data_IF_338902847815
#
_entry.id   IF_338902847815
#
_cell.length_a   1.000
_cell.length_b   1.000
_cell.length_c   1.000
_cell.angle_alpha   90.00
_cell.angle_beta   90.00
_cell.angle_gamma   90.00
#
_symmetry.space_group_name_H-M   'P 1'
#
loop_
_entity.id
_entity.type
_entity.pdbx_description
1 polymer ?
#
# COMPACT_ATOMS: atom_id res chain seq x y z
N UNK A 1 63.61 -3.78 -17.75
CA UNK A 1 62.55 -3.65 -17.11
C UNK A 1 61.58 -4.48 -16.52
N UNK A 2 62.10 -4.62 -15.83
CA UNK A 2 62.10 -5.68 -14.58
C UNK A 2 60.65 -5.74 -13.99
N UNK A 3 59.72 -5.98 -14.57
CA UNK A 3 58.23 -6.12 -13.90
C UNK A 3 58.06 -6.30 -12.54
N UNK A 4 57.67 -5.54 -11.63
CA UNK A 4 57.62 -5.90 -10.18
C UNK A 4 57.19 -6.91 -9.85
N UNK A 5 57.54 -7.71 -9.13
CA UNK A 5 56.53 -9.14 -8.88
C UNK A 5 54.87 -8.72 -8.27
N UNK A 6 54.22 -7.81 -8.72
CA UNK A 6 53.23 -6.82 -8.03
C UNK A 6 52.32 -6.57 -9.25
N UNK A 7 53.15 -6.44 -10.60
CA UNK A 7 52.73 -6.21 -11.93
C UNK A 7 52.47 -7.51 -12.72
N UNK A 8 53.48 -8.39 -12.04
CA UNK A 8 53.31 -9.67 -12.82
C UNK A 8 51.98 -10.47 -12.01
N UNK A 9 51.90 -9.92 -10.84
CA UNK A 9 50.42 -10.67 -10.55
C UNK A 9 49.49 -10.42 -9.93
N UNK A 10 49.43 -8.85 -10.47
CA UNK A 10 48.42 -8.18 -11.13
C UNK A 10 47.74 -8.57 -12.59
N UNK A 11 48.90 -8.85 -13.57
CA UNK A 11 48.65 -9.13 -14.90
C UNK A 11 48.01 -10.85 -14.89
N UNK A 12 48.82 -11.81 -13.87
CA UNK A 12 47.94 -12.77 -13.83
C UNK A 12 46.94 -13.33 -13.10
N UNK A 13 46.29 -12.23 -12.31
CA UNK A 13 45.04 -12.28 -11.86
C UNK A 13 44.06 -13.21 -12.50
N UNK A 14 43.76 -12.71 -13.75
CA UNK A 14 42.65 -13.61 -14.10
C UNK A 14 42.89 -14.75 -14.35
N UNK A 15 44.45 -15.19 -14.70
CA UNK A 15 44.66 -16.90 -14.54
C UNK A 15 44.21 -17.57 -12.77
N UNK A 16 44.76 -16.65 -12.15
CA UNK A 16 44.56 -17.02 -10.85
C UNK A 16 43.01 -17.16 -10.37
N UNK A 17 42.22 -16.46 -10.58
CA UNK A 17 40.67 -16.45 -10.53
C UNK A 17 40.32 -17.61 -11.43
N UNK A 18 41.08 -18.29 -12.60
CA UNK A 18 40.23 -19.16 -13.71
C UNK A 18 41.00 -20.87 -12.90
N UNK A 19 42.10 -20.59 -12.37
CA UNK A 19 42.34 -21.64 -11.84
C UNK A 19 41.65 -22.19 -10.21
N UNK A 20 41.32 -20.88 -9.09
CA UNK A 20 40.26 -21.02 -8.71
C UNK A 20 38.98 -21.61 -8.89
N UNK A 21 38.49 -21.23 -10.20
CA UNK A 21 37.13 -21.98 -10.69
C UNK A 21 37.25 -23.21 -11.09
N UNK A 22 38.01 -23.70 -11.38
CA UNK A 22 38.14 -25.12 -11.74
C UNK A 22 38.19 -25.72 -10.38
N UNK A 23 38.75 -25.40 -9.20
CA UNK A 23 38.49 -25.93 -8.10
C UNK A 23 36.83 -26.08 -7.82
N UNK A 24 36.05 -27.43 -7.57
CA UNK A 24 34.99 -27.87 -7.18
C UNK A 24 34.48 -27.10 -6.08
N UNK A 25 32.95 -25.78 -6.03
CA UNK A 25 32.93 -25.14 -4.86
C UNK A 25 32.47 -25.44 -3.89
N UNK A 26 32.53 -26.89 -3.56
CA UNK A 26 32.03 -27.54 -2.57
C UNK A 26 33.17 -27.58 -1.60
N UNK A 27 34.76 -27.24 -2.00
CA UNK A 27 35.76 -27.02 -1.19
C UNK A 27 36.13 -25.60 -0.53
N UNK A 28 35.49 -24.74 -1.11
CA UNK A 28 35.06 -23.22 -0.74
C UNK A 28 33.71 -22.56 -0.46
N UNK A 29 32.57 -23.38 -0.20
CA UNK A 29 31.30 -23.00 0.21
C UNK A 29 31.08 -23.98 1.03
N UNK A 30 30.78 -23.57 2.33
CA UNK A 30 30.40 -24.87 3.37
C UNK A 30 29.34 -25.74 3.12
N UNK A 31 28.84 -26.90 2.99
CA UNK A 31 28.28 -27.50 2.58
C UNK A 31 26.36 -27.03 2.59
N UNK A 32 26.70 -26.34 4.20
CA UNK A 32 24.90 -25.50 4.58
C UNK A 32 24.66 -24.25 3.90
N UNK A 33 25.82 -23.87 3.34
CA UNK A 33 25.46 -22.60 2.43
C UNK A 33 25.22 -22.97 0.59
N UNK A 34 25.51 -24.02 0.64
CA UNK A 34 24.72 -24.23 -0.73
C UNK A 34 23.37 -24.80 -1.03
N UNK A 35 22.75 -25.02 0.27
CA UNK A 35 21.29 -25.50 0.09
C UNK A 35 20.39 -24.42 0.36
N UNK A 36 20.65 -22.79 0.44
CA UNK A 36 20.03 -21.73 0.90
C UNK A 36 18.94 -21.37 0.18
N UNK A 37 19.56 -21.74 -1.41
CA UNK A 37 18.75 -21.38 -2.42
C UNK A 37 17.28 -21.86 -2.49
N UNK A 38 17.55 -23.45 -1.68
CA UNK A 38 16.46 -24.30 -1.56
C UNK A 38 15.36 -24.04 -0.27
N UNK A 39 16.05 -23.21 0.18
CA UNK A 39 15.46 -23.08 1.78
C UNK A 39 13.97 -21.90 1.47
N UNK A 40 13.07 -22.63 2.17
CA UNK A 40 11.63 -22.33 2.60
C UNK A 40 11.83 -21.15 3.13
N UNK A 41 10.57 -20.16 2.79
CA UNK A 41 10.56 -19.03 3.67
C UNK A 41 9.90 -19.58 5.25
N UNK A 42 10.66 -19.21 6.61
CA UNK A 42 10.60 -19.12 7.74
C UNK A 42 8.88 -19.24 7.99
N UNK A 43 8.19 -19.71 8.94
CA UNK A 43 6.67 -19.37 9.13
C UNK A 43 7.24 -18.17 10.49
N UNK A 44 6.24 -17.63 10.96
CA UNK A 44 6.00 -16.62 11.51
C UNK A 44 6.41 -16.85 13.42
N UNK A 45 6.27 -18.22 13.48
CA UNK A 45 6.20 -19.53 14.50
C UNK A 45 7.60 -19.62 14.51
N UNK A 46 8.43 -20.22 13.85
CA UNK A 46 9.49 -20.41 13.31
C UNK A 46 10.25 -19.20 13.61
N UNK A 47 10.23 -17.75 13.04
CA UNK A 47 10.48 -16.79 13.07
C UNK A 47 11.31 -15.95 14.30
N UNK A 48 9.76 -16.53 15.61
CA UNK A 48 9.96 -16.24 17.24
C UNK A 48 10.81 -16.96 17.78
N UNK A 49 10.65 -18.16 17.58
CA UNK A 49 11.26 -19.71 18.59
C UNK A 49 13.09 -19.02 17.91
N UNK A 50 13.28 -18.78 16.44
CA UNK A 50 14.96 -18.10 15.90
C UNK A 50 15.56 -16.80 16.60
N UNK A 51 14.22 -16.35 17.20
CA UNK A 51 14.83 -14.85 17.67
C UNK A 51 14.92 -14.96 19.50
N UNK A 52 14.40 -16.29 20.07
CA UNK A 52 14.38 -16.73 21.60
C UNK A 52 15.79 -17.62 21.57
N UNK A 53 15.74 -18.02 20.78
CA UNK A 53 17.57 -19.04 20.38
C UNK A 53 18.31 -18.09 20.51
N UNK A 54 18.07 -17.18 19.75
CA UNK A 54 19.54 -16.26 19.55
C UNK A 54 19.79 -15.04 20.80
N UNK A 55 18.88 -15.71 22.01
CA UNK A 55 18.81 -14.55 23.42
C UNK A 55 19.53 -15.21 24.36
N UNK A 56 19.21 -16.85 24.06
CA UNK A 56 19.67 -18.34 25.08
C UNK A 56 21.17 -18.55 25.16
N UNK A 57 21.84 -18.27 26.31
CA UNK A 57 23.51 -18.18 25.91
C UNK A 57 23.84 -19.49 25.63
N UNK A 58 22.81 -20.81 26.17
CA UNK A 58 23.42 -22.12 26.06
C UNK A 58 22.71 -23.09 24.35
N UNK A 59 22.15 -22.11 23.94
CA UNK A 59 21.68 -22.46 22.84
C UNK A 59 22.30 -21.64 21.34
N UNK A 60 23.24 -21.09 21.80
CA UNK A 60 24.30 -20.15 20.44
C UNK A 60 25.22 -21.53 20.48
N UNK A 61 25.32 -22.47 19.27
CA UNK A 61 25.95 -22.98 18.12
C UNK A 61 26.36 -21.58 16.86
N UNK A 62 27.42 -22.64 16.29
CA UNK A 62 27.70 -21.62 14.61
C UNK A 62 26.45 -20.94 14.04
N UNK A 63 25.77 -21.49 14.29
CA UNK A 63 24.39 -21.06 13.31
C UNK A 63 23.01 -20.40 14.07
N UNK A 64 23.35 -20.29 15.51
CA UNK A 64 22.56 -18.98 16.44
C UNK A 64 23.80 -17.72 16.67
N UNK A 65 24.97 -18.10 16.72
CA UNK A 65 26.10 -16.80 16.88
C UNK A 65 25.86 -15.84 15.92
N UNK A 66 26.48 -14.71 16.61
CA UNK A 66 26.25 -13.11 15.56
C UNK A 66 27.07 -13.13 14.59
N UNK A 67 27.10 -12.96 13.48
CA UNK A 67 27.48 -13.23 12.32
C UNK A 67 29.55 -12.76 12.83
N UNK A 68 29.99 -11.92 13.40
CA UNK A 68 31.01 -11.43 14.12
C UNK A 68 31.69 -12.11 15.12
N UNK A 69 30.93 -12.94 15.67
CA UNK A 69 31.19 -14.20 16.78
C UNK A 69 31.86 -15.15 16.08
N UNK A 70 30.90 -15.76 15.05
CA UNK A 70 31.12 -16.70 14.05
C UNK A 70 32.76 -16.65 13.55
N UNK A 71 32.96 -15.11 12.92
CA UNK A 71 34.03 -14.87 12.12
C UNK A 71 35.48 -14.63 13.59
N UNK A 72 34.99 -14.29 14.54
CA UNK A 72 36.24 -14.05 15.34
C UNK A 72 36.41 -15.57 16.09
N UNK A 73 35.67 -16.55 16.24
CA UNK A 73 35.95 -18.07 16.71
C UNK A 73 36.57 -18.90 15.19
N UNK A 74 36.50 -18.28 13.98
CA UNK A 74 36.68 -18.84 12.88
C UNK A 74 38.60 -18.55 12.70
N UNK A 75 38.59 -17.15 12.94
CA UNK A 75 40.49 -16.85 13.40
C UNK A 75 41.02 -17.07 14.42
N UNK A 76 40.23 -17.30 15.60
CA UNK A 76 40.87 -17.75 16.73
C UNK A 76 41.54 -19.66 16.41
N UNK A 77 40.20 -20.03 15.57
CA UNK A 77 40.96 -21.47 15.00
C UNK A 77 41.15 -22.22 13.83
N UNK A 78 41.65 -20.95 13.16
CA UNK A 78 42.56 -20.76 11.99
C UNK A 78 43.96 -21.53 11.77
N UNK A 79 44.05 -22.25 11.36
CA UNK A 79 45.48 -22.98 11.62
C UNK A 79 46.70 -21.66 10.63
N UNK A 80 47.41 -21.83 11.24
CA UNK A 80 48.62 -20.41 10.82
C UNK A 80 49.11 -21.05 8.89
N UNK A 81 49.15 -20.19 8.31
CA UNK A 81 49.05 -21.12 6.42
C UNK A 81 51.07 -20.69 6.42
N UNK A 82 51.58 -22.01 6.63
CA UNK A 82 52.99 -22.27 6.55
C UNK A 82 53.28 -22.47 5.19
N UNK A 83 53.73 -21.49 4.55
CA UNK A 83 54.37 -21.39 3.15
C UNK A 83 55.73 -22.30 3.24
N UNK A 84 55.67 -23.10 2.18
CA UNK A 84 56.66 -24.08 1.58
C UNK A 84 58.34 -23.49 1.51
N UNK A 85 59.21 -23.49 2.47
CA UNK A 85 60.17 -22.47 2.20
C UNK A 85 60.59 -21.82 3.60
N UNK A 86 59.75 -21.28 4.31
CA UNK A 86 60.05 -20.41 5.78
C UNK A 86 60.33 -21.49 6.92
N UNK A 87 61.74 -21.18 7.32
CA UNK A 87 61.81 -21.61 8.58
C UNK A 87 61.42 -21.08 9.71
N UNK A 88 60.57 -22.13 10.54
CA UNK A 88 59.44 -21.88 11.49
C UNK A 88 60.49 -20.64 12.68
N UNK A 89 60.20 -19.69 12.47
CA UNK A 89 60.36 -18.56 14.10
C UNK A 89 59.33 -19.26 15.18
N UNK A 90 59.73 -20.17 15.50
CA UNK A 90 59.35 -20.18 17.11
C UNK A 90 59.48 -18.99 18.26
N UNK A 91 58.46 -17.76 18.37
CA UNK A 91 58.65 -17.15 19.18
C UNK A 91 57.44 -17.20 19.70
N UNK A 92 57.15 -17.54 20.82
CA UNK A 92 56.16 -18.13 21.95
C UNK A 92 56.14 -16.50 22.79
N UNK A 93 55.34 -15.84 22.59
CA UNK A 93 54.69 -14.74 23.86
C UNK A 93 53.70 -14.83 24.45
N UNK A 94 53.75 -14.93 25.52
CA UNK A 94 53.15 -14.79 26.40
C UNK A 94 51.54 -13.84 27.00
N UNK A 95 50.88 -14.71 27.32
CA UNK A 95 49.24 -14.40 27.84
C UNK A 95 49.22 -13.25 28.87
N UNK A 96 49.04 -11.93 28.63
CA UNK A 96 49.03 -11.21 29.65
C UNK A 96 47.58 -10.77 29.67
N UNK A 97 46.67 -11.07 30.36
CA UNK A 97 45.33 -10.17 31.12
C UNK A 97 45.68 -8.82 31.27
N UNK A 98 44.87 -7.71 30.72
CA UNK A 98 45.14 -6.44 31.02
C UNK A 98 43.49 -5.99 30.72
N UNK A 99 42.90 -5.67 31.41
CA UNK A 99 41.98 -4.93 31.79
C UNK A 99 41.70 -3.60 31.02
N UNK A 100 41.33 -3.41 30.26
CA UNK A 100 40.97 -1.91 29.92
C UNK A 100 39.67 -1.47 30.64
N UNK A 101 40.05 -0.44 31.85
CA UNK A 101 39.40 0.50 32.70
C UNK A 101 39.20 1.89 31.96
N UNK A 102 38.01 2.51 31.97
CA UNK A 102 37.58 3.50 31.67
C UNK A 102 38.72 4.89 32.01
N UNK A 103 38.57 5.07 30.88
CA UNK A 103 38.76 7.05 31.34
C UNK A 103 38.08 7.65 30.31
N UNK A 104 37.68 8.53 30.94
CA UNK A 104 36.73 9.61 29.71
C UNK A 104 38.30 10.49 29.79
N UNK A 105 38.37 11.26 28.73
CA UNK A 105 38.99 12.75 28.38
C UNK A 105 37.84 13.15 27.40
N UNK A 106 37.84 15.12 27.00
CA UNK A 106 37.34 15.77 26.52
C UNK A 106 38.05 15.74 25.13
N UNK A 107 37.36 16.37 23.77
CA UNK A 107 37.69 17.21 23.36
C UNK A 107 36.53 18.34 22.92
N UNK A 108 37.44 19.39 22.90
CA UNK A 108 36.54 20.78 23.13
C UNK A 108 36.35 21.11 21.45
N UNK A 109 35.34 22.29 21.58
CA UNK A 109 34.85 22.76 20.20
C UNK A 109 36.52 23.03 19.54
N UNK A 110 36.61 23.59 17.82
CA UNK A 110 36.47 24.27 16.99
C UNK A 110 35.94 24.61 15.92
N UNK A 111 34.89 25.77 15.95
CA UNK A 111 34.67 25.87 14.46
C UNK A 111 35.40 26.85 13.84
N UNK A 112 35.77 27.26 12.71
CA UNK A 112 35.62 27.81 11.86
C UNK A 112 36.52 27.72 10.58
N UNK A 113 35.96 27.45 9.58
CA UNK A 113 35.35 28.49 8.64
C UNK A 113 34.71 27.53 7.38
N UNK A 114 33.79 28.11 6.48
CA UNK A 114 33.61 27.72 5.17
C UNK A 114 33.41 28.98 4.17
N UNK A 115 33.79 29.60 3.83
CA UNK A 115 33.63 30.75 2.94
C UNK A 115 32.02 30.74 1.76
N UNK A 116 31.54 31.97 2.37
CA UNK A 116 30.17 32.19 0.80
C UNK A 116 30.88 32.44 -0.25
N UNK A 117 30.43 31.84 -1.13
CA UNK A 117 30.04 32.79 -2.37
C UNK A 117 29.25 32.70 -3.31
N UNK A 118 28.90 34.25 -3.22
CA UNK A 118 27.73 34.66 -3.62
C UNK A 118 27.48 34.35 -5.14
N UNK A 119 26.88 33.72 -5.42
CA UNK A 119 26.02 33.67 -7.05
C UNK A 119 24.66 34.18 -6.59
N UNK A 120 24.55 35.57 -7.41
CA UNK A 120 23.62 36.50 -8.19
C UNK A 120 22.94 36.40 -9.39
N UNK A 121 22.20 35.14 -9.74
CA UNK A 121 21.15 35.45 -10.58
C UNK A 121 19.99 35.92 -10.53
N UNK A 122 19.98 37.20 -11.21
CA UNK A 122 18.67 37.62 -11.30
C UNK A 122 17.53 37.02 -12.27
N UNK A 123 16.28 37.13 -11.88
CA UNK A 123 15.32 36.21 -12.40
C UNK A 123 13.85 37.73 -12.32
N UNK A 124 14.44 38.35 -14.07
CA UNK A 124 13.27 39.41 -14.15
C UNK A 124 11.93 38.96 -14.37
N UNK A 125 11.06 39.60 -13.43
CA UNK A 125 9.59 39.23 -13.73
C UNK A 125 9.25 40.26 -14.39
N UNK A 126 8.38 40.17 -15.52
CA UNK A 126 8.34 40.80 -16.47
C UNK A 126 6.56 40.56 -16.57
N UNK A 127 5.56 41.80 -16.11
CA UNK A 127 4.34 41.61 -15.57
C UNK A 127 3.22 41.07 -16.98
N UNK A 128 2.13 40.54 -16.86
CA UNK A 128 0.95 40.50 -17.62
C UNK A 128 0.25 40.66 -16.95
N UNK A 129 -0.96 41.92 -17.14
CA UNK A 129 -1.74 42.49 -16.40
C UNK A 129 -3.29 41.83 -17.02
N UNK A 130 -4.18 41.68 -16.34
CA UNK A 130 -5.52 41.11 -16.72
C UNK A 130 -6.11 42.54 -17.12
N UNK A 131 -7.03 42.67 -18.11
CA UNK A 131 -7.73 43.26 -18.95
C UNK A 131 -9.46 42.68 -18.59
N UNK A 132 -10.30 43.00 -18.41
CA UNK A 132 -11.85 42.05 -18.32
C UNK A 132 -12.33 42.97 -19.78
N UNK A 133 -12.69 41.91 -20.66
CA UNK A 133 -14.25 42.77 -21.43
C UNK A 133 -15.56 41.71 -21.23
N UNK A 134 -16.59 41.47 -20.43
CA UNK A 134 -18.04 41.73 -20.71
C UNK A 134 -18.79 40.61 -21.26
N UNK A 135 -20.08 40.37 -21.06
CA UNK A 135 -21.28 39.43 -21.04
C UNK A 135 -21.90 39.40 -21.88
N UNK A 136 -23.04 38.66 -22.74
CA UNK A 136 -24.42 38.82 -21.51
C UNK A 136 -24.75 37.35 -22.16
N UNK A 137 -25.79 36.95 -20.97
CA UNK A 137 -26.77 35.97 -20.33
C UNK A 137 -28.01 35.90 -21.34
N UNK A 138 -28.50 34.59 -21.91
CA UNK A 138 -29.69 34.93 -21.62
C UNK A 138 -30.12 32.88 -21.23
N UNK A 139 -31.48 33.05 -20.60
CA UNK A 139 -31.89 31.65 -19.59
C UNK A 139 -32.34 30.62 -20.59
N UNK A 140 -32.63 29.94 -20.76
CA UNK A 140 -34.38 28.97 -20.98
C UNK A 140 -34.23 27.46 -20.52
N UNK A 141 -35.47 27.36 -19.68
CA UNK A 141 -35.66 26.53 -19.05
C UNK A 141 -35.76 25.03 -20.18
N UNK A 142 -35.91 23.82 -19.27
CA UNK A 142 -37.32 22.64 -19.15
C UNK A 142 -37.04 21.73 -20.84
N UNK A 143 -36.56 20.70 -20.29
CA UNK A 143 -37.69 19.43 -21.22
C UNK A 143 -36.66 18.15 -20.79
N UNK A 144 -37.61 17.26 -20.21
CA UNK A 144 -38.03 15.52 -19.64
C UNK A 144 -37.82 15.00 -21.10
N UNK A 145 -36.97 14.03 -21.48
CA UNK A 145 -37.45 12.60 -22.42
C UNK A 145 -36.95 12.54 -23.78
N UNK A 146 -35.98 11.76 -24.06
CA UNK A 146 -36.64 10.36 -24.24
C UNK A 146 -35.67 9.21 -24.68
N UNK A 147 -35.94 8.09 -24.43
CA UNK A 147 -34.98 7.11 -25.02
C UNK A 147 -35.15 6.98 -26.15
N UNK A 148 -34.26 6.27 -27.46
CA UNK A 148 -33.80 6.08 -28.94
C UNK A 148 -34.77 4.44 -28.52
N UNK A 149 -35.71 4.14 -29.04
CA UNK A 149 -36.60 3.04 -29.24
C UNK A 149 -36.08 2.52 -30.93
N UNK A 150 -35.92 1.22 -30.42
CA UNK A 150 -35.38 -0.10 -31.64
C UNK A 150 -36.46 -0.15 -32.45
N UNK A 151 -36.91 0.01 -33.67
CA UNK A 151 -37.91 -0.25 -34.69
C UNK A 151 -37.84 -1.37 -34.88
N UNK A 152 -39.07 -2.35 -34.02
CA UNK A 152 -39.66 -3.37 -34.75
C UNK A 152 -41.12 -3.45 -35.30
N UNK A 153 -41.26 -3.71 -36.83
CA UNK A 153 -42.42 -3.64 -37.71
C UNK A 153 -43.15 -5.00 -37.29
N UNK A 154 -44.50 -4.84 -37.19
CA UNK A 154 -45.44 -5.30 -37.44
C UNK A 154 -46.26 -5.95 -38.24
N UNK A 155 -46.59 -6.93 -38.53
CA UNK A 155 -48.28 -7.35 -39.56
C UNK A 155 -49.50 -7.05 -38.99
N UNK A 156 -50.49 -6.99 -40.41
CA UNK A 156 -51.37 -6.33 -39.88
C UNK A 156 -52.49 -7.39 -38.28
N UNK A 157 -51.80 -8.88 -38.04
CA UNK A 157 -52.78 -9.41 -37.05
C UNK A 157 -51.52 -9.89 -35.73
N UNK A 158 -50.29 -8.76 -35.93
CA UNK A 158 -49.64 -8.64 -34.47
C UNK A 158 -48.58 -9.31 -34.48
N UNK A 159 -47.98 -10.31 -35.14
CA UNK A 159 -46.84 -11.04 -34.88
C UNK A 159 -45.78 -10.80 -35.34
N UNK A 160 -43.79 -10.24 -34.67
CA UNK A 160 -43.31 -10.11 -35.27
C UNK A 160 -42.82 -10.69 -36.69
N UNK A 161 -42.08 -10.03 -37.56
CA UNK A 161 -41.52 -10.64 -38.59
C UNK A 161 -40.09 -10.70 -38.94
N UNK A 162 -39.27 -11.35 -38.46
CA UNK A 162 -37.90 -11.56 -38.57
C UNK A 162 -37.51 -11.88 -39.88
N UNK A 163 -36.70 -11.09 -39.95
CA UNK A 163 -36.23 -10.60 -41.94
C UNK A 163 -34.92 -11.57 -41.93
N UNK A 164 -35.21 -12.80 -41.43
CA UNK A 164 -33.58 -13.93 -41.72
C UNK A 164 -34.38 -15.41 -42.58
N UNK A 165 -35.68 -15.00 -42.69
CA UNK A 165 -36.11 -16.84 -43.32
C UNK A 165 -36.03 -16.58 -44.73
N UNK A 166 -35.82 -15.57 -46.02
CA UNK A 166 -35.79 -15.60 -47.10
C UNK A 166 -34.53 -15.88 -47.48
N UNK A 167 -33.40 -16.81 -47.40
CA UNK A 167 -32.00 -17.40 -47.62
C UNK A 167 -32.08 -18.81 -47.28
N UNK A 168 -32.92 -19.60 -46.87
CA UNK A 168 -32.97 -21.10 -47.17
C UNK A 168 -34.59 -21.66 -47.85
N UNK A 169 -35.01 -20.86 -48.79
CA UNK A 169 -35.49 -21.76 -49.96
C UNK A 169 -35.52 -21.50 -50.98
N UNK A 170 -34.01 -21.75 -51.56
CA UNK A 170 -33.26 -22.31 -53.09
C UNK A 170 -32.43 -23.53 -52.27
N UNK A 171 -32.62 -24.57 -51.42
CA UNK A 171 -32.14 -25.80 -51.54
C UNK A 171 -32.92 -26.72 -50.68
N UNK A 172 -33.86 -27.03 -51.33
CA UNK A 172 -34.58 -28.22 -51.09
C UNK A 172 -35.26 -28.77 -51.72
N UNK A 173 -34.81 -28.86 -53.34
CA UNK A 173 -34.96 -29.81 -54.41
C UNK A 173 -33.97 -30.62 -55.07
N UNK A 174 -32.97 -31.28 -53.75
CA UNK A 174 -31.95 -31.91 -54.77
C UNK A 174 -31.68 -32.95 -53.78
N UNK A 175 -32.52 -34.30 -53.22
CA UNK A 175 -32.37 -35.40 -52.70
C UNK A 175 -33.59 -36.20 -52.17
N UNK A 176 -34.14 -36.60 -53.37
CA UNK A 176 -35.12 -37.48 -52.97
C UNK A 176 -34.45 -38.70 -54.49
N UNK A 177 -33.67 -39.63 -53.95
CA UNK A 177 -33.09 -40.73 -54.95
C UNK A 177 -31.86 -41.47 -54.56
N UNK A 178 -32.42 -41.96 -53.04
CA UNK A 178 -31.89 -43.31 -51.85
C UNK A 178 -32.15 -43.42 -51.55
N UNK A 179 -32.34 -45.25 -51.07
CA UNK A 179 -32.87 -45.49 -49.65
C UNK A 179 -34.26 -46.11 -49.11
N UNK A 180 -34.89 -46.81 -50.17
CA UNK A 180 -36.01 -47.13 -49.35
C UNK A 180 -35.12 -48.65 -48.80
N UNK A 181 -34.83 -48.77 -47.25
CA UNK A 181 -34.96 -49.81 -46.28
C UNK A 181 -34.46 -49.35 -44.94
N UNK A 182 -34.80 -49.39 -43.95
CA UNK A 182 -34.80 -49.59 -42.53
C UNK A 182 -36.12 -48.47 -41.87
N UNK A 183 -36.98 -48.64 -41.93
CA UNK A 183 -37.56 -47.59 -41.14
C UNK A 183 -38.19 -47.87 -39.67
N UNK A 184 -37.45 -49.17 -38.72
CA UNK A 184 -37.64 -49.68 -37.77
C UNK A 184 -36.68 -49.24 -36.49
N UNK A 185 -35.48 -49.41 -37.47
CA UNK A 185 -34.21 -48.85 -37.06
C UNK A 185 -33.89 -47.37 -36.74
N UNK A 186 -35.10 -46.56 -37.21
CA UNK A 186 -34.55 -44.91 -37.28
C UNK A 186 -35.61 -44.26 -35.85
N UNK A 187 -36.66 -45.25 -35.64
CA UNK A 187 -37.57 -44.82 -34.54
C UNK A 187 -36.85 -45.16 -33.34
N UNK A 188 -35.87 -45.95 -33.09
CA UNK A 188 -35.41 -46.54 -31.41
C UNK A 188 -34.25 -45.58 -31.43
N UNK A 189 -33.29 -45.46 -32.54
CA UNK A 189 -32.75 -44.00 -32.52
C UNK A 189 -33.03 -42.93 -32.47
N UNK A 190 -34.20 -42.43 -32.62
CA UNK A 190 -34.72 -41.29 -32.63
C UNK A 190 -34.79 -41.45 -30.48
N UNK A 191 -35.71 -42.21 -30.42
CA UNK A 191 -35.75 -42.39 -28.99
C UNK A 191 -34.87 -42.46 -28.00
N UNK A 192 -33.50 -42.92 -28.67
CA UNK A 192 -32.22 -42.85 -27.93
C UNK A 192 -31.52 -41.62 -27.71
N UNK A 193 -31.64 -41.07 -28.88
CA UNK A 193 -31.48 -39.89 -28.99
C UNK A 193 -31.97 -38.39 -28.22
N UNK A 194 -33.64 -38.58 -28.01
CA UNK A 194 -34.47 -37.66 -27.14
C UNK A 194 -33.97 -38.37 -25.62
N UNK A 195 -33.81 -39.14 -25.28
CA UNK A 195 -33.13 -39.96 -24.13
C UNK A 195 -31.93 -39.49 -23.50
N UNK A 196 -31.17 -38.99 -25.01
CA UNK A 196 -29.74 -38.44 -24.16
C UNK A 196 -29.54 -37.26 -24.57
N UNK A 197 -30.71 -36.33 -25.06
CA UNK A 197 -31.13 -34.86 -25.03
C UNK A 197 -31.37 -34.76 -23.52
N UNK A 198 -32.72 -35.76 -23.01
CA UNK A 198 -33.23 -35.45 -21.83
C UNK A 198 -32.22 -35.48 -20.21
N UNK A 199 -31.03 -36.41 -20.62
CA UNK A 199 -30.26 -36.85 -19.92
C UNK A 199 -29.26 -35.31 -20.09
N UNK A 200 -28.55 -34.96 -20.91
CA UNK A 200 -28.37 -33.58 -21.14
C UNK A 200 -28.99 -32.33 -20.60
N UNK A 201 -29.86 -32.27 -20.87
CA UNK A 201 -30.79 -30.98 -20.14
C UNK A 201 -30.68 -31.11 -18.50
N UNK A 202 -31.20 -32.49 -18.36
CA UNK A 202 -30.72 -32.29 -16.34
C UNK A 202 -29.53 -32.16 -16.09
N UNK A 203 -28.37 -32.79 -16.71
CA UNK A 203 -27.01 -32.15 -16.80
C UNK A 203 -26.57 -31.03 -16.57
N UNK A 204 -27.64 -30.02 -17.35
CA UNK A 204 -27.43 -28.59 -17.59
C UNK A 204 -28.12 -28.13 -16.53
N UNK A 205 -29.69 -28.20 -16.16
CA UNK A 205 -30.34 -28.33 -15.33
C UNK A 205 -29.52 -28.05 -13.97
N UNK A 206 -28.70 -29.30 -13.97
CA UNK A 206 -28.28 -29.45 -12.36
C UNK A 206 -27.10 -28.35 -12.49
N UNK A 207 -26.12 -28.36 -12.79
CA UNK A 207 -25.14 -27.35 -13.48
C UNK A 207 -25.28 -26.19 -12.71
N UNK A 208 -26.56 -25.44 -13.34
CA UNK A 208 -27.00 -24.49 -13.44
C UNK A 208 -27.39 -24.00 -12.31
N UNK A 209 -27.85 -25.29 -11.31
CA UNK A 209 -28.91 -24.99 -10.22
C UNK A 209 -27.55 -24.78 -8.97
N UNK A 210 -26.60 -26.01 -8.98
CA UNK A 210 -25.13 -25.50 -8.70
C UNK A 210 -24.45 -24.36 -8.71
N UNK A 211 -24.45 -23.71 -9.79
CA UNK A 211 -23.97 -22.29 -9.90
C UNK A 211 -24.41 -21.09 -9.73
N UNK A 212 -26.12 -21.21 -9.36
CA UNK A 212 -27.31 -20.46 -8.73
C UNK A 212 -27.30 -19.29 -10.06
N UNK A 213 -27.52 -19.97 -11.27
CA UNK A 213 -27.76 -19.69 -12.68
C UNK A 213 -28.95 -18.27 -12.85
N UNK A 214 -29.39 -17.13 -12.87
CA UNK A 214 -30.71 -17.08 -13.14
C UNK A 214 -31.41 -17.90 -13.53
N UNK A 215 -32.89 -17.88 -13.03
CA UNK A 215 -33.85 -18.09 -13.40
C UNK A 215 -33.85 -19.66 -13.15
N UNK A 216 -32.93 -20.38 -11.90
CA UNK A 216 -32.97 -21.66 -11.42
C UNK A 216 -33.65 -21.10 -10.10
N UNK A 217 -35.08 -22.34 -9.47
CA UNK A 217 -35.60 -21.94 -8.52
C UNK A 217 -34.97 -22.53 -6.73
N UNK A 218 -33.41 -21.97 -7.25
CA UNK A 218 -32.79 -22.34 -6.01
C UNK A 218 -32.20 -20.84 -5.26
N UNK A 219 -32.58 -21.17 -4.06
CA UNK A 219 -32.64 -20.32 -2.86
C UNK A 219 -31.37 -19.44 -3.05
N UNK A 220 -31.51 -18.00 -3.55
CA UNK A 220 -30.14 -17.09 -3.78
C UNK A 220 -29.71 -16.84 -5.17
N UNK A 221 -30.55 -17.69 -6.13
CA UNK A 221 -30.67 -17.21 -7.41
C UNK A 221 -31.57 -16.18 -7.93
N UNK A 222 -31.05 -14.99 -8.49
CA UNK A 222 -32.08 -14.35 -9.10
C UNK A 222 -33.06 -14.68 -10.12
N UNK A 223 -34.36 -14.35 -10.12
CA UNK A 223 -35.03 -15.14 -10.96
C UNK A 223 -35.29 -14.70 -12.33
N UNK A 224 -34.96 -13.53 -12.49
CA UNK A 224 -35.49 -12.20 -13.32
C UNK A 224 -33.96 -11.13 -13.42
N UNK A 225 -33.94 -10.49 -14.62
CA UNK A 225 -32.86 -9.31 -14.52
C UNK A 225 -33.36 -8.21 -13.72
N UNK A 226 -34.85 -8.11 -13.74
CA UNK A 226 -35.11 -7.40 -12.55
C UNK A 226 -35.24 -7.49 -11.82
N UNK A 227 -35.11 -9.07 -10.98
CA UNK A 227 -34.45 -8.77 -9.77
C UNK A 227 -33.07 -8.64 -9.34
N UNK A 228 -32.15 -9.02 -10.13
CA UNK A 228 -31.04 -8.33 -10.26
C UNK A 228 -30.85 -6.83 -9.60
N UNK A 229 -31.40 -5.87 -10.86
CA UNK A 229 -31.78 -4.70 -10.49
C UNK A 229 -32.24 -4.03 -9.28
N UNK A 230 -33.29 -4.53 -8.66
CA UNK A 230 -33.55 -4.64 -7.56
C UNK A 230 -32.66 -5.01 -6.17
N UNK A 231 -32.48 -6.23 -6.65
CA UNK A 231 -31.08 -6.41 -5.19
C UNK A 231 -30.34 -5.51 -5.18
N UNK A 232 -29.84 -4.89 -6.25
CA UNK A 232 -28.19 -4.28 -6.49
C UNK A 232 -28.73 -2.52 -5.99
N UNK A 233 -29.82 -2.69 -6.31
CA UNK A 233 -30.87 -0.77 -6.09
C UNK A 233 -30.61 -1.52 -4.24
N UNK A 234 -31.37 -2.55 -3.49
CA UNK A 234 -31.48 -2.36 -2.18
C UNK A 234 -30.08 -2.67 -1.34
N UNK A 235 -29.04 -3.20 -1.99
CA UNK A 235 -27.76 -3.16 -1.55
C UNK A 235 -27.55 -1.88 -1.60
N UNK A 236 -27.20 -1.07 -2.65
CA UNK A 236 -26.84 0.47 -2.71
C UNK A 236 -27.60 1.29 -1.73
N UNK A 237 -29.18 1.22 -0.91
CA UNK A 237 -29.77 2.03 -0.49
C UNK A 237 -29.34 1.30 1.27
N UNK A 238 -28.85 0.45 1.33
CA UNK A 238 -28.33 -0.66 2.69
C UNK A 238 -26.67 0.35 3.32
N UNK A 239 -25.89 0.59 2.15
CA UNK A 239 -25.16 1.35 2.34
C UNK A 239 -25.21 2.61 2.38
N UNK A 240 -25.70 3.04 1.33
CA UNK A 240 -26.05 4.73 2.04
C UNK A 240 -26.65 4.85 2.97
N UNK A 241 -28.18 4.38 3.32
CA UNK A 241 -28.45 4.15 5.07
C UNK A 241 -27.14 4.09 6.50
N UNK A 242 -26.21 3.01 5.92
CA UNK A 242 -25.15 2.45 7.22
C UNK A 242 -24.24 3.78 6.54
N UNK A 243 -23.66 3.96 5.74
CA UNK A 243 -22.88 5.60 5.54
C UNK A 243 -23.32 6.78 5.83
N UNK A 244 -25.12 7.04 6.22
CA UNK A 244 -25.49 8.11 6.47
C UNK A 244 -25.70 7.87 8.34
N UNK A 245 -25.89 6.45 8.86
CA UNK A 245 -25.53 6.00 9.93
C UNK A 245 -24.54 6.23 11.00
N UNK A 246 -23.37 6.05 9.83
CA UNK A 246 -22.01 6.16 10.32
C UNK A 246 -21.68 7.78 10.73
N UNK A 247 -22.11 8.67 10.17
CA UNK A 247 -21.48 9.90 9.92
C UNK A 247 -22.92 10.40 11.69
N UNK A 248 -22.98 10.61 12.64
CA UNK A 248 -23.66 10.93 13.42
C UNK A 248 -22.71 12.65 13.82
N UNK A 249 -22.94 13.62 13.29
CA UNK A 249 -22.96 14.72 13.65
C UNK A 249 -24.59 15.24 14.10
N UNK A 250 -24.79 15.09 15.87
CA UNK A 250 -26.04 15.73 16.34
C UNK A 250 -27.41 15.51 15.61
N UNK A 251 -28.45 14.62 16.69
CA UNK A 251 -29.69 15.08 17.41
C UNK A 251 -29.61 13.66 18.59
N UNK A 252 -29.72 14.51 19.00
CA UNK A 252 -30.89 13.80 20.73
C UNK A 252 -31.88 12.90 20.25
N UNK A 253 -32.54 11.70 20.64
CA UNK A 253 -33.91 11.44 21.59
C UNK A 253 -33.59 10.36 21.92
N UNK A 254 -33.68 9.93 23.67
CA UNK A 254 -34.37 8.82 24.04
C UNK A 254 -35.82 8.46 23.45
N UNK A 255 -36.02 7.15 23.17
CA UNK A 255 -37.14 5.86 23.91
C UNK A 255 -36.81 4.18 23.13
N UNK A 256 -36.73 4.07 24.53
CA UNK A 256 -37.11 2.54 25.41
C UNK A 256 -37.81 1.56 24.48
N UNK A 257 -37.53 0.23 25.40
CA UNK A 257 -37.83 -1.56 24.95
C UNK A 257 -37.88 -1.65 23.56
N UNK A 258 -37.52 -3.16 23.39
CA UNK A 258 -38.13 -4.47 24.70
C UNK A 258 -37.84 -5.75 23.23
N UNK A 259 -37.52 -6.83 23.94
CA UNK A 259 -37.75 -7.97 23.01
C UNK A 259 -36.68 -9.03 22.51
N UNK A 260 -36.01 -9.73 23.32
CA UNK A 260 -36.13 -10.97 23.51
C UNK A 260 -35.67 -11.85 21.89
N UNK A 261 -34.75 -12.39 21.51
CA UNK A 261 -34.72 -13.38 21.45
C UNK A 261 -33.17 -14.12 21.19
N UNK A 262 -32.91 -15.69 22.33
CA UNK A 262 -32.21 -16.54 22.76
C UNK A 262 -31.92 -17.19 21.16
N UNK A 263 -30.79 -17.59 20.70
CA UNK A 263 -30.77 -18.80 19.91
C UNK A 263 -29.00 -18.80 19.87
N UNK A 264 -28.40 -20.07 20.23
CA UNK A 264 -27.22 -20.55 20.19
C UNK A 264 -26.63 -21.33 19.23
N UNK A 265 -25.96 -20.75 18.79
CA UNK A 265 -24.98 -21.63 17.61
C UNK A 265 -23.24 -21.33 17.85
N UNK A 266 -22.40 -22.00 18.46
CA UNK A 266 -21.12 -21.63 18.71
C UNK A 266 -20.31 -21.76 16.76
N UNK A 267 -19.45 -21.25 17.42
CA UNK A 267 -17.63 -21.44 16.67
C UNK A 267 -17.70 -20.04 15.44
N UNK A 268 -17.27 -19.38 15.83
CA UNK A 268 -15.84 -18.45 14.93
C UNK A 268 -15.05 -17.10 15.64
N UNK A 269 -14.25 -17.23 16.09
CA UNK A 269 -13.06 -16.56 16.52
C UNK A 269 -12.93 -15.53 14.95
N UNK A 270 -12.54 -14.70 14.96
CA UNK A 270 -11.86 -13.79 14.21
C UNK A 270 -13.32 -12.17 13.55
N UNK A 271 -13.45 -11.45 14.09
CA UNK A 271 -13.81 -10.23 14.22
C UNK A 271 -13.90 -9.45 15.40
N UNK A 272 -12.45 -8.75 15.09
CA UNK A 272 -12.44 -7.62 16.10
C UNK A 272 -13.65 -6.28 16.00
N UNK A 273 -14.67 -6.46 16.74
CA UNK A 273 -15.93 -5.57 16.07
C UNK A 273 -15.22 -4.39 17.40
N UNK A 274 -15.16 -3.14 16.86
CA UNK A 274 -15.01 -1.79 17.93
C UNK A 274 -16.56 -1.89 18.88
N UNK A 275 -16.15 -2.88 19.73
CA UNK A 275 -16.81 -2.38 20.88
C UNK A 275 -17.47 -0.94 21.68
N UNK A 276 -18.48 -0.19 20.96
CA UNK A 276 -19.10 0.94 20.99
C UNK A 276 -18.89 0.93 22.82
N UNK A 277 -18.35 2.13 23.11
CA UNK A 277 -18.91 2.66 24.78
C UNK A 277 -19.68 1.73 25.80
N UNK A 278 -19.10 1.49 26.97
CA UNK A 278 -19.79 1.34 27.96
C UNK A 278 -18.70 0.68 29.01
N UNK A 279 -18.09 -0.07 28.31
CA UNK A 279 -16.77 -0.72 29.85
C UNK A 279 -15.19 -0.82 29.19
N UNK A 280 -14.89 0.77 30.07
CA UNK A 280 -13.54 0.55 29.70
C UNK A 280 -12.60 -0.59 30.67
N UNK A 281 -12.37 -1.78 29.81
CA UNK A 281 -11.53 -2.61 30.17
C UNK A 281 -10.15 -1.68 31.19
N UNK A 282 -9.93 -1.56 31.80
CA UNK A 282 -9.10 -0.68 33.22
C UNK A 282 -7.54 -1.97 32.58
N UNK A 283 -6.73 -1.37 31.43
CA UNK A 283 -5.39 -1.90 31.60
C UNK A 283 -4.98 -1.89 32.58
N UNK A 284 -3.84 -3.06 32.91
CA UNK A 284 -3.32 -3.09 34.03
C UNK A 284 -2.01 -2.06 33.91
N UNK A 285 -1.86 -1.84 32.76
CA UNK A 285 -0.56 -0.35 32.64
C UNK A 285 -1.29 1.06 32.95
N UNK A 286 -2.39 1.16 32.87
CA UNK A 286 -3.15 2.23 33.05
C UNK A 286 -3.07 2.67 34.78
N UNK A 287 -3.06 1.53 35.55
CA UNK A 287 -2.73 2.01 36.92
C UNK A 287 -1.74 2.22 37.24
N UNK A 288 -1.34 2.97 37.49
CA UNK A 288 -0.22 3.74 38.78
C UNK A 288 -0.85 3.59 40.02
N UNK A 289 -0.12 3.16 41.27
CA UNK A 289 -0.04 2.99 41.96
C UNK A 289 -0.19 4.57 42.97
N UNK A 290 -1.09 4.34 43.75
CA UNK A 290 -1.55 5.85 44.49
C UNK A 290 -1.98 7.01 43.98
N UNK A 291 -2.29 6.43 42.16
CA UNK A 291 -3.43 7.52 41.69
C UNK A 291 -4.64 6.60 41.50
N UNK A 292 -5.70 7.65 41.49
CA UNK A 292 -7.40 7.19 41.41
C UNK A 292 -7.94 7.57 40.01
N UNK A 293 -8.20 7.29 39.15
CA UNK A 293 -8.80 8.00 38.18
C UNK A 293 -10.21 7.18 38.20
N UNK A 294 -11.09 7.85 38.67
CA UNK A 294 -12.78 8.00 38.05
C UNK A 294 -12.82 7.89 36.17
N UNK A 295 -14.01 7.10 36.44
CA UNK A 295 -14.65 6.56 35.11
C UNK A 295 -15.13 8.05 34.35
N UNK A 296 -15.66 8.68 34.82
CA UNK A 296 -15.35 10.50 33.94
C UNK A 296 -13.98 10.75 33.66
N UNK A 297 -13.36 10.09 33.90
CA UNK A 297 -12.04 10.66 33.58
C UNK A 297 -10.75 11.37 34.32
N UNK A 298 -11.61 11.90 35.37
CA UNK A 298 -11.10 12.98 36.66
C UNK A 298 -10.51 11.59 37.60
N UNK A 299 -9.05 12.54 38.23
CA UNK A 299 -8.07 12.00 38.74
C UNK A 299 -8.04 13.07 40.04
N UNK A 300 -7.55 12.36 40.95
CA UNK A 300 -7.20 12.95 42.20
C UNK A 300 -6.25 12.67 42.23
N UNK A 301 -5.92 14.24 42.90
CA UNK A 301 -4.75 14.29 43.23
C UNK A 301 -3.79 12.79 44.01
N UNK A 302 -2.81 13.37 45.04
CA UNK A 302 -1.67 12.29 44.96
C UNK A 302 -2.58 12.40 46.82
N UNK A 303 -2.43 13.70 47.43
CA UNK A 303 -3.33 13.66 48.39
C UNK A 303 -4.16 13.72 48.88
N UNK A 304 -5.11 12.81 47.70
CA UNK A 304 -6.87 13.10 47.47
C UNK A 304 -7.61 14.21 47.68
N UNK A 305 -6.99 15.49 48.51
CA UNK A 305 -7.70 16.98 48.31
C UNK A 305 -8.43 17.35 47.45
N UNK A 306 -7.95 17.06 46.27
CA UNK A 306 -8.56 17.63 45.19
C UNK A 306 -8.79 17.05 43.73
N UNK A 307 -9.48 17.25 43.21
CA UNK A 307 -10.23 16.58 41.71
C UNK A 307 -9.52 17.43 40.74
N UNK A 308 -8.55 16.44 40.28
CA UNK A 308 -8.23 17.22 38.43
C UNK A 308 -9.09 16.70 37.73
N UNK A 309 -9.81 17.30 36.46
CA UNK A 309 -10.25 17.11 35.03
C UNK A 309 -8.72 16.39 34.57
N UNK A 310 -9.26 15.35 33.99
CA UNK A 310 -8.57 14.45 32.78
C UNK A 310 -8.26 14.97 31.77
N UNK A 311 -7.13 15.24 30.90
CA UNK A 311 -6.77 15.65 29.37
C UNK A 311 -7.93 14.70 28.57
N UNK A 312 -8.35 15.46 27.85
CA UNK A 312 -9.77 14.84 27.02
C UNK A 312 -9.02 13.83 26.29
N UNK A 313 -9.24 12.38 25.73
CA UNK A 313 -8.50 11.77 24.90
C UNK A 313 -8.31 12.51 23.57
N UNK A 314 -7.55 12.94 23.04
CA UNK A 314 -6.88 12.67 21.58
C UNK A 314 -7.62 13.91 20.77
N UNK A 315 -7.85 15.23 20.62
CA UNK A 315 -8.21 16.29 20.02
C UNK A 315 -7.34 16.42 18.69
N UNK A 316 -8.04 17.10 17.72
CA UNK A 316 -7.24 17.53 16.24
C UNK A 316 -6.14 18.65 17.23
N UNK A 317 -6.15 18.97 18.00
CA UNK A 317 -5.78 20.27 18.70
C UNK A 317 -4.50 19.86 19.40
N UNK A 318 -4.57 18.83 20.08
CA UNK A 318 -3.20 17.95 20.46
C UNK A 318 -1.91 17.72 20.02
N UNK A 319 -2.37 17.43 18.36
CA UNK A 319 -1.60 16.95 17.16
C UNK A 319 -1.09 18.00 16.25
N UNK A 320 -2.06 19.27 16.24
CA UNK A 320 -1.64 20.71 15.94
C UNK A 320 0.03 21.42 16.68
N UNK A 321 0.57 21.37 15.35
CA UNK A 321 2.42 21.37 15.64
C UNK A 321 2.42 22.78 15.90
N UNK A 322 1.66 23.78 15.42
CA UNK A 322 1.66 25.22 15.17
C UNK A 322 1.08 25.97 16.44
N UNK A 323 0.04 25.65 16.78
CA UNK A 323 -0.44 25.69 18.29
C UNK A 323 0.23 25.40 19.70
N UNK A 324 1.20 24.46 18.89
CA UNK A 324 1.99 23.68 20.24
C UNK A 324 3.25 24.97 20.57
N UNK A 325 3.82 25.77 19.28
CA UNK A 325 4.83 26.47 18.81
C UNK A 325 4.29 27.92 19.17
N UNK A 326 3.32 28.17 19.32
CA UNK A 326 2.38 29.85 19.62
C UNK A 326 1.99 29.69 21.14
N UNK A 327 1.95 28.60 21.60
CA UNK A 327 1.96 28.42 22.95
C UNK A 327 3.30 28.30 23.84
N UNK A 328 4.55 28.00 22.99
CA UNK A 328 5.71 28.06 23.55
C UNK A 328 6.06 29.66 23.56
N UNK A 329 5.97 30.15 22.12
CA UNK A 329 6.26 31.83 22.42
C UNK A 329 5.69 32.35 23.39
N UNK A 330 3.98 32.33 23.87
CA UNK A 330 3.21 33.02 24.66
C UNK A 330 4.09 32.70 25.56
N UNK A 331 4.17 31.00 26.33
CA UNK A 331 4.87 31.19 27.34
C UNK A 331 6.35 32.22 27.65
N UNK A 332 7.33 31.81 26.76
CA UNK A 332 8.27 33.04 26.74
C UNK A 332 8.12 34.20 26.81
N UNK A 333 7.43 34.55 26.07
CA UNK A 333 6.72 36.12 26.32
C UNK A 333 6.29 36.24 27.75
N UNK A 334 5.83 35.55 28.14
CA UNK A 334 5.33 35.65 29.86
C UNK A 334 6.21 35.40 30.67
N UNK A 335 7.11 34.85 30.41
CA UNK A 335 8.42 34.35 31.60
C UNK A 335 9.46 35.93 31.29
N UNK A 336 9.72 36.65 30.12
CA UNK A 336 9.92 37.69 29.98
C UNK A 336 9.60 38.43 30.07
N UNK A 337 8.33 38.89 30.47
CA UNK A 337 7.34 39.93 31.03
C UNK A 337 7.78 39.80 32.49
N UNK A 338 8.08 38.89 33.41
CA UNK A 338 8.54 38.61 34.70
C UNK A 338 9.43 39.49 34.78
N UNK A 339 9.58 39.21 36.17
CA UNK A 339 11.28 40.25 36.77
C UNK A 339 11.79 39.28 36.92
N UNK A 340 13.54 39.05 36.80
CA UNK A 340 14.51 38.27 37.40
C UNK A 340 14.38 36.88 38.33
N UNK A 341 13.72 37.67 39.44
CA UNK A 341 13.85 36.42 40.52
C UNK A 341 12.44 35.67 40.13
N UNK A 342 11.30 36.13 39.74
CA UNK A 342 10.27 35.58 39.42
C UNK A 342 10.70 34.49 38.43
N UNK A 343 11.33 34.70 37.24
CA UNK A 343 11.11 34.08 36.52
C UNK A 343 12.35 32.95 36.77
N UNK A 344 13.20 32.78 37.77
CA UNK A 344 13.93 31.25 38.65
C UNK A 344 13.01 30.72 38.92
N UNK A 345 12.05 31.19 39.82
CA UNK A 345 10.60 30.71 40.96
C UNK A 345 10.09 29.67 39.67
N UNK A 346 9.63 30.65 38.64
CA UNK A 346 8.84 30.20 37.68
C UNK A 346 9.79 28.98 36.92
N UNK A 347 10.30 29.12 36.39
CA UNK A 347 11.28 27.88 35.97
C UNK A 347 11.27 26.52 37.07
N UNK A 348 11.57 26.77 38.20
CA UNK A 348 11.81 25.93 39.01
C UNK A 348 10.53 25.08 39.57
N UNK A 349 9.52 26.04 39.67
CA UNK A 349 7.83 25.27 39.50
C UNK A 349 7.50 24.42 38.18
N UNK A 350 8.05 25.08 37.25
CA UNK A 350 7.91 24.89 35.75
C UNK A 350 8.60 23.38 35.57
N UNK A 351 9.89 22.93 35.85
CA UNK A 351 11.10 22.14 35.83
C UNK A 351 10.20 20.63 36.45
N UNK A 352 9.72 21.35 38.14
CA UNK A 352 8.98 19.65 38.71
C UNK A 352 7.83 19.68 38.55
N UNK A 353 7.16 20.19 37.92
CA UNK A 353 5.61 20.42 36.98
C UNK A 353 5.67 19.22 35.81
N UNK A 354 7.00 19.68 35.34
CA UNK A 354 7.31 19.12 34.36
C UNK A 354 7.43 17.38 34.07
N UNK A 355 8.46 17.14 35.58
CA UNK A 355 8.60 15.85 35.99
C UNK A 355 7.61 15.06 36.43
N UNK A 356 6.91 16.15 36.88
CA UNK A 356 5.64 15.48 37.77
C UNK A 356 4.85 14.98 36.67
N UNK A 357 4.56 15.96 35.56
CA UNK A 357 4.04 15.17 34.47
C UNK A 357 4.35 14.36 33.48
N UNK A 358 5.78 14.00 33.36
CA UNK A 358 6.23 13.26 32.73
C UNK A 358 6.58 11.78 33.42
N UNK A 359 6.27 11.67 35.02
CA UNK A 359 5.90 10.48 35.90
C UNK A 359 4.89 10.33 35.77
N UNK A 360 3.80 11.03 35.63
CA UNK A 360 2.73 10.86 35.30
C UNK A 360 2.21 10.33 33.91
N UNK A 361 3.94 10.27 32.58
CA UNK A 361 3.27 9.74 31.46
C UNK A 361 2.98 10.58 30.80
N UNK A 362 2.41 11.71 31.04
CA UNK A 362 1.96 12.47 29.90
C UNK A 362 2.47 13.36 29.10
N UNK A 363 2.99 12.98 27.81
CA UNK A 363 4.07 13.56 26.41
C UNK A 363 4.15 14.78 26.12
N UNK A 364 4.56 15.59 26.60
CA UNK A 364 4.90 16.82 26.48
C UNK A 364 5.91 17.18 25.41
N UNK A 365 5.38 18.11 24.48
CA UNK A 365 5.67 18.73 23.44
C UNK A 365 6.01 20.01 22.86
N UNK A 366 6.94 20.45 23.89
CA UNK A 366 7.53 22.00 24.20
C UNK A 366 8.79 22.27 23.54
N UNK A 367 9.55 21.22 22.49
CA UNK A 367 10.95 21.08 22.00
C UNK A 367 10.63 22.46 21.05
N UNK A 368 10.85 23.64 20.70
CA UNK A 368 11.07 24.96 19.43
C UNK A 368 11.79 24.26 18.52
N UNK A 369 12.47 23.29 18.30
CA UNK A 369 13.30 23.60 16.70
C UNK A 369 12.73 21.92 16.83
N UNK A 370 11.89 21.12 17.37
CA UNK A 370 11.29 19.87 17.18
C UNK A 370 9.89 20.25 16.12
N UNK A 371 9.41 20.92 17.09
CA UNK A 371 8.10 21.53 16.59
C UNK A 371 8.28 22.28 14.99
N UNK A 372 9.31 23.01 15.55
CA UNK A 372 9.55 23.86 13.66
C UNK A 372 10.11 22.30 13.21
N UNK A 373 11.04 21.52 13.08
CA UNK A 373 11.45 20.26 12.09
C UNK A 373 10.14 19.51 11.82
N UNK A 374 8.95 19.38 12.93
CA UNK A 374 7.81 18.76 12.26
C UNK A 374 6.60 19.79 11.48
N UNK A 375 7.21 21.06 11.87
CA UNK A 375 5.97 21.77 10.31
C UNK A 375 7.15 21.70 9.08
N UNK A 376 8.39 21.59 8.91
CA UNK A 376 9.17 21.31 7.78
C UNK A 376 8.64 20.25 6.97
N UNK A 377 8.83 18.79 7.73
CA UNK A 377 8.32 17.56 7.78
C UNK A 377 6.95 17.54 7.62
N UNK A 378 5.85 18.19 7.58
CA UNK A 378 4.53 18.41 7.38
C UNK A 378 4.33 19.25 6.11
N UNK A 379 5.06 20.54 6.03
CA UNK A 379 5.55 21.06 4.48
C UNK A 379 5.78 20.21 3.53
N UNK A 380 6.86 19.68 3.74
CA UNK A 380 7.35 18.61 2.65
C UNK A 380 7.13 17.82 1.92
N UNK A 381 6.29 16.72 3.21
CA UNK A 381 4.90 15.95 2.85
C UNK A 381 3.74 16.31 1.68
N UNK A 382 3.34 17.46 2.45
CA UNK A 382 2.28 18.45 1.35
C UNK A 382 2.58 19.13 0.20
N UNK A 383 4.26 19.57 0.18
CA UNK A 383 5.01 19.43 -1.40
C UNK A 383 5.22 18.75 -2.02
N UNK A 384 5.48 17.62 -1.26
CA UNK A 384 5.56 16.03 -2.69
C UNK A 384 4.29 16.06 -3.35
N UNK A 385 3.26 15.75 -1.90
CA UNK A 385 1.71 15.64 -2.95
C UNK A 385 1.47 16.85 -3.41
N UNK A 386 1.81 17.66 -3.47
CA UNK A 386 1.06 18.84 -4.48
C UNK A 386 1.84 18.46 -6.06
N UNK A 387 2.79 18.37 -5.88
CA UNK A 387 3.47 17.92 -7.18
C UNK A 387 3.46 16.50 -7.92
N UNK A 388 3.09 15.35 -6.75
CA UNK A 388 2.24 14.49 -7.64
C UNK A 388 1.57 14.21 -7.93
N UNK A 389 -0.36 15.54 -7.60
CA UNK A 389 -1.16 15.43 -7.97
C UNK A 389 -1.23 15.96 -9.03
N UNK A 390 -0.24 17.74 -9.33
CA UNK A 390 0.02 18.09 -10.47
C UNK A 390 0.48 17.37 -11.60
N UNK A 391 1.30 16.16 -11.17
CA UNK A 391 1.76 15.41 -12.25
C UNK A 391 0.47 14.65 -12.50
N UNK A 392 -0.31 13.73 -11.93
CA UNK A 392 -1.42 13.36 -12.22
C UNK A 392 -2.45 13.78 -13.58
N UNK A 393 -2.72 15.52 -12.69
CA UNK A 393 -3.57 16.16 -13.85
C UNK A 393 -2.92 16.37 -15.02
N UNK A 394 -1.45 16.57 -15.24
CA UNK A 394 -0.83 16.61 -16.87
C UNK A 394 -0.89 15.55 -17.09
N UNK A 395 -0.94 14.14 -16.68
CA UNK A 395 -0.76 12.96 -17.01
C UNK A 395 -2.16 12.39 -17.67
N UNK A 396 -3.32 13.14 -16.97
CA UNK A 396 -4.66 13.42 -17.25
C UNK A 396 -4.82 13.44 -18.71
N UNK A 397 -4.88 15.09 -18.52
CA UNK A 397 -4.72 15.87 -19.88
C UNK A 397 -4.10 15.50 -21.06
N UNK A 398 -2.54 14.79 -20.93
CA UNK A 398 -2.01 14.13 -21.69
C UNK A 398 -2.59 13.04 -22.46
N UNK A 399 -3.21 12.13 -21.64
CA UNK A 399 -3.72 10.84 -22.37
C UNK A 399 -4.75 11.81 -22.40
N UNK A 400 -5.83 12.86 -22.64
CA UNK A 400 -6.80 13.11 -23.08
C UNK A 400 -6.53 13.47 -24.01
N UNK A 401 -5.43 14.50 -24.38
CA UNK A 401 -5.10 15.23 -26.02
C UNK A 401 -4.81 13.94 -26.66
N UNK A 402 -3.60 12.94 -26.19
CA UNK A 402 -3.72 11.84 -26.91
C UNK A 402 -4.33 11.11 -27.69
N UNK A 403 -5.33 10.66 -26.59
CA UNK A 403 -7.06 10.19 -27.33
C UNK A 403 -7.56 10.93 -28.37
N UNK A 404 -8.03 12.23 -28.16
CA UNK A 404 -8.34 13.24 -28.86
C UNK A 404 -7.55 12.86 -30.60
N UNK A 405 -6.15 13.80 -30.37
CA UNK A 405 -5.07 13.21 -31.42
C UNK A 405 -5.47 12.28 -32.46
N UNK A 406 -5.57 11.11 -31.48
CA UNK A 406 -5.73 9.81 -32.55
C UNK A 406 -7.27 9.84 -32.93
N UNK A 407 -7.97 10.19 -32.59
CA UNK A 407 -9.44 10.45 -33.07
C UNK A 407 -9.74 11.15 -34.18
N UNK A 408 -9.15 12.43 -34.00
CA UNK A 408 -8.40 13.25 -35.15
C UNK A 408 -7.77 12.71 -36.80
N UNK A 409 -6.55 12.13 -36.18
CA UNK A 409 -5.76 11.25 -36.97
C UNK A 409 -6.50 10.08 -37.75
N UNK A 410 -7.44 9.42 -36.91
CA UNK A 410 -8.43 8.48 -37.81
C UNK A 410 -9.60 8.94 -38.55
N UNK A 411 -9.98 10.40 -38.13
CA UNK A 411 -11.00 11.31 -38.86
C UNK A 411 -10.43 11.57 -40.12
N UNK A 412 -9.10 12.20 -39.81
CA UNK A 412 -8.62 12.74 -41.39
C UNK A 412 -8.37 11.46 -42.38
N UNK A 413 -8.02 10.19 -41.66
CA UNK A 413 -7.43 8.67 -42.07
C UNK A 413 -9.15 8.46 -43.10
N UNK A 414 -10.35 8.70 -42.70
CA UNK A 414 -11.68 8.57 -43.24
C UNK A 414 -11.85 9.70 -43.93
N UNK A 415 -11.33 10.25 -43.91
CA UNK A 415 -11.66 11.73 -45.42
C UNK A 415 -10.51 11.17 -46.25
N UNK A 416 -9.65 11.23 -45.67
CA UNK A 416 -8.52 10.52 -47.40
C UNK A 416 -8.79 9.32 -47.84
N UNK A 417 -9.21 8.48 -47.13
CA UNK A 417 -9.86 7.25 -47.76
C UNK A 417 -11.30 7.39 -48.48
N UNK A 418 -11.69 8.61 -48.45
CA UNK A 418 -13.08 8.58 -49.46
C UNK A 418 -12.81 9.22 -50.74
N UNK A 419 -13.34 7.88 -51.44
CA UNK A 419 -13.23 8.09 -53.03
C UNK A 419 -11.79 7.01 -53.41
N UNK A 420 -11.29 6.23 -52.56
CA UNK A 420 -9.94 5.57 -52.76
C UNK A 420 -10.16 4.35 -52.79
N UNK A 421 -9.99 3.60 -54.17
CA UNK A 421 -10.01 2.09 -53.99
C UNK A 421 -9.89 0.86 -52.50
N UNK A 422 -10.78 0.43 -52.66
CA UNK A 422 -9.81 -0.59 -50.78
C UNK A 422 -8.54 -0.58 -50.64
N UNK A 423 -7.86 -1.43 -51.91
CA UNK A 423 -6.02 -1.70 -52.16
C UNK A 423 -5.54 -0.40 -51.84
N UNK A 424 -5.56 1.16 -51.70
CA UNK A 424 -4.77 2.28 -51.61
C UNK A 424 -5.51 2.77 -50.38
N UNK A 425 -6.54 2.37 -49.63
CA UNK A 425 -6.86 2.62 -48.44
C UNK A 425 -5.68 2.82 -47.53
N UNK A 426 -5.35 3.78 -46.55
CA UNK A 426 -4.56 3.32 -45.27
C UNK A 426 -5.45 3.52 -44.31
N UNK A 427 -4.73 2.15 -43.70
CA UNK A 427 -5.33 1.82 -42.00
C UNK A 427 -5.82 2.34 -40.85
N UNK A 428 -6.56 2.68 -40.48
CA UNK A 428 -6.76 3.25 -39.33
C UNK A 428 -5.75 3.06 -37.85
N UNK A 429 -5.54 4.02 -37.40
CA UNK A 429 -4.87 3.82 -36.31
C UNK A 429 -5.45 3.37 -34.66
N UNK A 430 -4.82 1.84 -34.38
CA UNK A 430 -5.79 1.33 -32.86
C UNK A 430 -5.85 2.61 -32.06
N UNK A 431 -7.39 2.33 -31.07
CA UNK A 431 -7.42 2.64 -29.94
C UNK A 431 -6.38 2.92 -28.63
N UNK A 432 -6.01 4.18 -28.18
CA UNK A 432 -4.68 4.03 -27.30
C UNK A 432 -5.34 3.25 -25.85
N UNK A 433 -4.56 2.42 -25.96
CA UNK A 433 -4.37 1.60 -24.39
C UNK A 433 -3.21 2.71 -24.11
N UNK A 434 -3.91 3.69 -22.94
CA UNK A 434 -2.42 4.39 -22.11
C UNK A 434 -1.53 3.98 -21.91
N UNK A 435 0.02 4.28 -21.67
CA UNK A 435 1.21 4.22 -21.24
C UNK A 435 0.79 3.98 -19.44
N UNK A 436 0.40 2.70 -19.54
CA UNK A 436 0.25 2.12 -17.96
C UNK A 436 1.68 2.73 -16.65
N UNK A 437 0.88 3.86 -15.83
CA UNK A 437 1.99 4.45 -15.26
C UNK A 437 3.25 3.20 -14.99
N UNK A 438 4.47 2.90 -15.15
CA UNK A 438 5.40 2.18 -14.35
C UNK A 438 5.37 2.73 -12.71
N UNK A 439 4.86 2.08 -12.42
CA UNK A 439 4.87 2.06 -10.83
C UNK A 439 5.99 2.67 -10.19
N UNK A 440 6.21 3.86 -9.98
CA UNK A 440 7.36 4.56 -9.06
C UNK A 440 7.49 3.06 -7.62
N UNK A 441 8.24 2.74 -7.75
CA UNK A 441 8.25 1.56 -6.52
C UNK A 441 8.85 2.22 -5.49
N UNK A 442 8.27 2.25 -4.41
CA UNK A 442 8.72 2.93 -3.04
C UNK A 442 9.87 1.57 -2.73
N UNK A 443 11.00 1.92 -2.98
CA UNK A 443 11.99 1.01 -2.44
C UNK A 443 13.45 1.38 -3.55
N UNK A 444 14.69 1.68 -2.87
CA UNK A 444 15.50 0.89 -2.98
C UNK A 444 16.18 0.44 -4.41
N UNK A 445 15.78 1.13 -5.60
CA UNK A 445 16.36 0.89 -6.75
C UNK A 445 17.83 1.85 -6.83
N UNK A 446 18.53 1.79 -7.05
CA UNK A 446 20.03 2.60 -6.90
C UNK A 446 19.62 3.60 -8.29
N UNK A 447 20.15 4.55 -7.40
CA UNK A 447 20.50 5.84 -8.71
C UNK A 447 21.60 5.32 -8.66
N UNK A 448 21.85 4.67 -10.04
CA UNK A 448 23.54 4.06 -10.35
C UNK A 448 23.90 5.45 -11.43
N UNK A 449 24.90 6.07 -10.21
CA UNK A 449 26.01 7.11 -10.23
C UNK A 449 26.42 7.09 -12.08
N UNK A 450 25.50 7.49 -12.97
CA UNK A 450 26.81 7.48 -14.08
C UNK A 450 27.39 8.19 -13.93
N UNK A 451 28.41 7.86 -14.16
CA UNK A 451 30.18 8.07 -14.33
C UNK A 451 30.47 8.77 -15.65
N UNK A 452 29.92 9.93 -15.90
CA UNK A 452 30.58 10.72 -16.71
C UNK A 452 31.67 10.32 -17.03
N UNK A 453 32.51 9.53 -17.76
CA UNK A 453 33.76 9.78 -18.51
C UNK A 453 34.24 10.85 -19.24
N UNK A 454 34.74 11.47 -18.85
CA UNK A 454 35.09 12.58 -19.53
C UNK A 454 36.39 11.98 -20.34
#
# INVERSE_FOLDING_TARGET
MSNSLEERLKSNSSAFEGLLSLIPAKYYYDDKTQEQWNAKKKSKGQLKEDKKSKLDPQQQDDESSSALEVMKKKQAQAKPVVLPGQKKIQQELPIVESEASSSEEDEEDEEEQKDEQDDQEQEEVKQVEEEENDVPEVNVSETLGESESIAVIFDDDGNPVDQNAKKQEGRLQKQQENSKASKDDSSEKKKKMEELRSKLQEKIKALKEKRKAPGTKVDGAPSSREAILAQRKRRQDARATKQDSENPGDMSSDDSADSDSESDAEDAHVAKKNRRNGDEDISAKDVMFQSIQFSDGTKATSDLSHIRKGERKKGPARKDHKAHLRLLETKKQTLESRDELDQIKTKEKDKWQKAMLQAEGVRLKDDEKLLRKALKRKETKKKKSAIEWRERKQTVENTVAEKQKRREENLQIRKDNKGKKKSKQQKMKRKFKGTAPLKKRAGFEGRMKSVKKK
#
